data_IF_926648855483
#
_entry.id   IF_926648855483
#
_cell.length_a   1.000
_cell.length_b   1.000
_cell.length_c   1.000
_cell.angle_alpha   90.00
_cell.angle_beta   90.00
_cell.angle_gamma   90.00
#
_symmetry.space_group_name_H-M   'P 1'
#
loop_
_entity.id
_entity.type
_entity.pdbx_description
1 polymer ?
#
# COMPACT_ATOMS: atom_id res chain seq x y z
N UNK A 1 7.47 18.96 -19.75
CA UNK A 1 7.07 19.39 -18.99
C UNK A 1 7.37 17.85 -17.85
N UNK A 2 8.01 17.69 -16.66
CA UNK A 2 7.69 16.37 -15.81
C UNK A 2 6.74 15.88 -15.36
N UNK A 3 5.83 14.91 -16.00
CA UNK A 3 4.54 14.27 -15.18
C UNK A 3 4.58 13.27 -14.48
N UNK A 4 4.64 12.97 -13.32
CA UNK A 4 4.79 12.21 -12.67
C UNK A 4 3.23 11.66 -12.17
N UNK A 5 3.26 10.05 -11.62
CA UNK A 5 2.02 9.92 -11.31
C UNK A 5 1.67 10.46 -10.39
N UNK A 6 0.26 10.72 -10.04
CA UNK A 6 -0.37 11.17 -9.03
C UNK A 6 -0.03 10.34 -7.77
N UNK A 7 0.19 8.49 -8.17
CA UNK A 7 0.68 7.87 -6.54
C UNK A 7 1.91 8.39 -5.91
N UNK A 8 3.01 8.45 -7.02
CA UNK A 8 4.12 8.99 -6.86
C UNK A 8 4.28 10.47 -5.65
N UNK A 9 3.76 11.14 -6.62
CA UNK A 9 3.46 12.59 -6.05
C UNK A 9 3.00 12.86 -4.65
N UNK A 10 2.20 11.75 -4.25
CA UNK A 10 1.42 11.41 -3.02
C UNK A 10 2.42 11.01 -2.45
N UNK A 11 3.45 9.66 -2.77
CA UNK A 11 4.10 9.19 -1.45
C UNK A 11 5.37 10.33 -1.69
N UNK A 12 5.81 11.40 -2.35
CA UNK A 12 6.52 12.24 -2.20
C UNK A 12 5.83 13.54 -0.90
N UNK A 13 4.66 14.12 -1.36
CA UNK A 13 4.30 14.70 -0.19
C UNK A 13 3.89 14.29 0.83
N UNK A 14 3.68 12.84 1.08
CA UNK A 14 3.91 12.44 2.60
C UNK A 14 5.16 12.21 3.21
N UNK A 15 6.17 12.18 2.11
CA UNK A 15 7.39 11.85 2.64
C UNK A 15 8.03 13.11 3.50
N UNK A 16 7.37 14.85 2.47
CA UNK A 16 8.01 15.86 3.21
C UNK A 16 6.80 15.96 4.38
N UNK A 17 6.05 15.63 4.33
CA UNK A 17 5.11 16.07 5.68
C UNK A 17 5.83 15.20 6.93
N UNK A 18 6.24 13.82 6.74
CA UNK A 18 7.17 13.11 7.87
C UNK A 18 8.04 13.40 7.65
N UNK A 19 9.32 14.14 7.01
CA UNK A 19 10.25 14.87 6.96
C UNK A 19 11.00 16.29 7.55
N UNK A 20 9.73 16.89 8.08
CA UNK A 20 9.52 18.18 8.44
C UNK A 20 10.66 18.46 9.57
N UNK A 21 11.58 19.10 9.36
CA UNK A 21 12.34 19.96 10.19
C UNK A 21 11.75 20.19 11.44
N UNK A 22 12.94 20.90 12.78
CA UNK A 22 11.70 21.94 13.60
C UNK A 22 10.87 22.66 13.37
N UNK A 23 9.75 22.70 13.49
CA UNK A 23 8.53 24.13 13.58
C UNK A 23 9.42 25.63 13.97
N UNK A 24 10.24 25.52 14.84
CA UNK A 24 10.80 26.67 15.78
C UNK A 24 11.95 27.22 14.80
N UNK A 25 12.74 26.48 14.16
CA UNK A 25 13.60 27.06 13.30
C UNK A 25 13.19 26.98 11.83
N UNK A 26 12.03 26.58 11.52
CA UNK A 26 11.60 26.87 10.00
C UNK A 26 11.72 27.53 9.46
N UNK A 27 12.23 29.10 9.93
CA UNK A 27 12.46 30.14 9.28
C UNK A 27 13.79 30.30 8.93
N UNK A 28 14.84 29.68 9.84
CA UNK A 28 16.07 29.98 9.63
C UNK A 28 16.62 29.26 8.21
N UNK A 29 17.83 29.64 7.82
CA UNK A 29 18.59 29.40 6.61
C UNK A 29 19.35 27.87 6.89
N UNK A 30 18.72 26.81 6.97
CA UNK A 30 19.30 25.64 7.31
C UNK A 30 19.46 24.89 6.22
N UNK A 31 20.33 24.26 6.09
CA UNK A 31 20.33 23.49 4.73
C UNK A 31 19.15 22.47 4.81
N UNK A 32 18.76 22.05 5.78
CA UNK A 32 17.60 20.77 6.08
C UNK A 32 16.02 21.27 5.69
N UNK A 33 16.16 22.98 6.11
CA UNK A 33 14.81 23.55 5.73
C UNK A 33 14.99 23.93 4.07
N UNK A 34 16.06 24.65 3.45
CA UNK A 34 16.17 24.75 2.37
C UNK A 34 15.91 23.46 1.19
N UNK A 35 16.25 22.21 1.58
CA UNK A 35 16.07 20.91 1.45
C UNK A 35 14.63 21.01 1.41
N UNK A 36 13.95 20.95 2.92
CA UNK A 36 12.45 20.45 2.81
C UNK A 36 11.80 21.51 2.12
N UNK A 37 11.77 22.72 1.83
CA UNK A 37 11.26 23.64 1.05
C UNK A 37 10.66 23.82 -0.28
N UNK A 38 12.42 23.59 -0.74
CA UNK A 38 12.66 22.71 -2.01
C UNK A 38 11.47 22.11 -2.58
N UNK A 39 11.87 20.77 -2.16
CA UNK A 39 10.86 19.45 -1.93
C UNK A 39 9.43 19.68 -1.85
N UNK A 40 8.94 20.60 -1.61
CA UNK A 40 7.16 21.06 -1.09
C UNK A 40 7.10 21.70 -2.14
N UNK A 41 7.73 22.76 -2.51
CA UNK A 41 7.41 23.45 -3.57
C UNK A 41 7.43 23.03 -4.67
N UNK A 42 8.08 21.97 -5.29
CA UNK A 42 8.00 21.31 -6.17
C UNK A 42 7.23 20.34 -6.75
N UNK A 43 6.39 19.80 -5.46
CA UNK A 43 5.35 18.50 -5.03
C UNK A 43 3.93 19.70 -5.45
N UNK A 44 3.76 20.78 -4.64
CA UNK A 44 3.07 22.01 -5.22
C UNK A 44 2.50 22.32 -6.83
N UNK A 45 4.03 22.48 -7.22
CA UNK A 45 3.97 23.00 -8.46
C UNK A 45 3.96 21.53 -9.81
N UNK A 46 4.05 20.47 -9.10
CA UNK A 46 3.62 19.32 -9.78
C UNK A 46 1.91 19.10 -9.74
N UNK A 47 1.43 19.26 -8.63
CA UNK A 47 0.21 19.28 -8.41
C UNK A 47 -0.92 20.22 -9.10
N UNK A 48 -0.43 21.60 -8.70
CA UNK A 48 -1.49 22.94 -9.81
C UNK A 48 -0.37 23.85 -9.71
N UNK A 49 -0.22 23.94 -10.97
CA UNK A 49 0.70 25.09 -11.05
C UNK A 49 0.13 26.74 -10.63
N UNK A 50 -0.79 27.08 -10.27
CA UNK A 50 -1.51 28.12 -10.41
C UNK A 50 -0.91 28.77 -8.85
N UNK A 51 -1.51 26.91 -7.86
CA UNK A 51 -1.22 27.06 -6.33
C UNK A 51 0.10 27.09 -5.74
N UNK A 52 0.61 26.57 -6.78
CA UNK A 52 2.22 26.36 -6.70
C UNK A 52 3.42 27.78 -6.50
N UNK A 53 2.20 28.92 -7.60
CA UNK A 53 3.17 30.53 -7.28
C UNK A 53 2.52 30.87 -6.09
N UNK A 54 1.57 30.59 -5.52
CA UNK A 54 0.95 30.93 -4.12
C UNK A 54 1.32 30.39 -3.20
N UNK A 55 2.15 29.02 -3.48
CA UNK A 55 2.63 28.63 -2.05
C UNK A 55 4.49 28.80 -2.20
N UNK A 56 5.22 29.18 -3.43
CA UNK A 56 5.96 29.80 -3.30
C UNK A 56 5.91 31.48 -2.69
N UNK A 57 5.17 31.96 -2.84
CA UNK A 57 4.88 33.66 -2.12
C UNK A 57 5.11 33.63 -0.09
N UNK A 58 4.43 32.17 -0.11
CA UNK A 58 4.30 31.56 1.51
C UNK A 58 5.69 31.21 2.10
N UNK A 59 6.08 30.51 1.26
CA UNK A 59 7.63 29.87 1.52
C UNK A 59 8.71 31.76 1.41
N UNK A 60 8.50 32.80 0.75
CA UNK A 60 8.88 34.02 0.72
C UNK A 60 8.60 34.46 1.90
N UNK A 61 8.00 34.92 2.33
CA UNK A 61 7.05 35.19 3.51
C UNK A 61 7.58 33.92 4.92
N UNK A 62 8.16 33.20 4.89
CA UNK A 62 8.55 32.22 5.75
C UNK A 62 9.85 32.42 5.86
N UNK A 63 10.67 32.84 5.06
CA UNK A 63 12.46 32.84 5.14
C UNK A 63 13.07 34.07 4.63
N UNK A 64 11.88 34.91 3.95
CA UNK A 64 12.50 36.44 3.42
C UNK A 64 12.80 37.34 4.27
N UNK A 65 13.73 38.58 3.12
CA UNK A 65 14.12 39.22 4.43
C UNK A 65 12.73 40.42 4.50
N UNK A 66 11.98 40.06 4.37
CA UNK A 66 10.66 40.84 4.72
C UNK A 66 9.65 39.54 5.54
N UNK A 67 10.28 38.86 5.74
CA UNK A 67 9.19 37.68 6.80
C UNK A 67 8.68 38.35 7.50
N UNK A 68 6.96 38.22 7.37
CA UNK A 68 5.81 39.06 8.22
C UNK A 68 5.73 37.78 8.90
N UNK A 69 5.37 37.65 9.88
CA UNK A 69 4.54 36.29 11.21
C UNK A 69 5.13 35.03 10.70
N UNK A 70 6.60 34.49 10.46
CA UNK A 70 6.59 32.86 9.92
C UNK A 70 5.87 32.00 10.49
N UNK A 71 5.31 32.11 11.85
CA UNK A 71 4.01 31.15 12.44
C UNK A 71 3.16 31.07 11.38
N UNK A 72 2.56 32.14 10.41
CA UNK A 72 1.32 32.19 10.16
C UNK A 72 1.53 31.96 8.71
N UNK A 73 3.14 32.09 8.27
CA UNK A 73 3.70 31.50 6.83
C UNK A 73 3.77 29.99 6.82
N UNK A 74 4.13 29.67 8.18
CA UNK A 74 4.07 28.18 8.35
C UNK A 74 2.95 27.51 8.25
N UNK A 75 2.09 28.29 8.96
CA UNK A 75 0.67 27.54 9.02
C UNK A 75 0.00 27.48 7.57
N UNK A 76 0.10 28.00 6.54
CA UNK A 76 -0.24 28.93 5.44
C UNK A 76 0.49 27.23 4.83
N UNK A 77 1.69 26.97 4.43
CA UNK A 77 2.29 26.20 3.96
C UNK A 77 1.77 24.87 4.28
N UNK A 78 1.99 24.16 5.82
CA UNK A 78 1.47 23.32 6.04
C UNK A 78 -0.50 22.74 5.86
N UNK A 79 -1.06 23.83 5.65
CA UNK A 79 -2.23 23.44 5.25
C UNK A 79 -2.46 23.53 3.79
N UNK A 80 -1.60 23.76 2.90
CA UNK A 80 -1.50 23.65 1.55
C UNK A 80 -1.11 22.23 1.27
N UNK A 81 0.01 21.83 2.13
CA UNK A 81 0.83 20.07 1.72
C UNK A 81 -0.11 19.55 2.74
N UNK A 82 -1.01 19.63 3.28
CA UNK A 82 -2.29 18.46 4.03
C UNK A 82 -3.48 18.98 2.79
N UNK A 83 -3.63 19.41 1.86
CA UNK A 83 -4.87 19.51 1.13
C UNK A 83 -4.41 19.22 -0.33
N UNK A 84 -2.80 19.20 -0.53
CA UNK A 84 -2.58 18.59 -1.62
C UNK A 84 -2.56 16.92 -1.84
N UNK A 85 -1.79 16.38 -0.54
CA UNK A 85 -2.03 15.27 0.07
C UNK A 85 -3.56 14.47 0.30
N UNK A 86 -4.73 15.32 0.52
CA UNK A 86 -5.68 14.86 0.61
C UNK A 86 -6.65 14.65 -0.54
N UNK A 87 -6.05 16.16 -1.66
CA UNK A 87 -6.92 15.48 -3.29
C UNK A 87 -5.88 14.66 -3.58
N UNK A 88 -4.41 14.06 -3.88
CA UNK A 88 -3.89 13.32 -4.07
C UNK A 88 -4.45 12.26 -3.63
N UNK A 89 -4.69 11.84 -2.43
CA UNK A 89 -5.29 10.47 -1.61
C UNK A 89 -6.83 10.15 -2.48
N UNK A 90 -7.27 11.22 -2.58
CA UNK A 90 -9.11 10.87 -3.62
C UNK A 90 -8.86 10.82 -4.61
N UNK A 91 -7.61 11.02 -5.41
CA UNK A 91 -7.41 10.98 -6.99
C UNK A 91 -6.54 9.72 -6.84
N UNK A 92 -5.92 9.04 -6.01
CA UNK A 92 -4.96 8.16 -6.47
C UNK A 92 -5.26 6.76 -5.79
N UNK A 93 -6.25 7.16 -4.66
CA UNK A 93 -6.85 5.84 -4.04
C UNK A 93 -8.27 5.83 -4.39
N UNK A 94 -8.32 4.44 -5.19
CA UNK A 94 -9.81 4.19 -6.01
C UNK A 94 -10.46 3.88 -4.39
N UNK A 95 -11.43 3.93 -4.61
CA UNK A 95 -12.51 3.59 -3.19
C UNK A 95 -11.12 2.04 -2.46
N UNK A 96 -11.03 2.97 -1.12
CA UNK A 96 -10.17 2.07 -0.11
C UNK A 96 -10.72 0.63 0.44
N UNK A 97 -11.97 0.80 0.42
CA UNK A 97 -12.87 -0.42 0.15
C UNK A 97 -13.66 -0.72 -0.89
N UNK A 98 -13.59 -1.27 -1.89
CA UNK A 98 -14.29 -2.12 -2.82
C UNK A 98 -15.19 -2.70 -2.55
N UNK A 99 -16.45 -3.03 -2.35
CA UNK A 99 -17.77 -3.27 -1.86
C UNK A 99 -18.30 -4.62 -3.07
N UNK A 100 -18.41 -5.77 -2.84
CA UNK A 100 -18.62 -6.73 -4.33
C UNK A 100 -19.76 -7.61 -3.60
N UNK A 101 -20.85 -7.02 -4.62
CA UNK A 101 -22.04 -7.84 -4.38
C UNK A 101 -22.30 -9.51 -4.16
N UNK A 102 -23.40 -9.87 -3.56
CA UNK A 102 -23.19 -11.04 -3.68
C UNK A 102 -23.80 -12.02 -5.16
N UNK A 103 -22.82 -13.10 -5.40
CA UNK A 103 -23.18 -13.64 -7.05
C UNK A 103 -21.77 -12.93 -7.45
N UNK A 104 -21.25 -12.26 -7.47
CA UNK A 104 -20.21 -11.02 -8.24
C UNK A 104 -19.10 -11.75 -8.00
N UNK A 105 -18.60 -13.04 -8.40
CA UNK A 105 -17.81 -13.83 -8.04
C UNK A 105 -16.42 -13.28 -8.98
N UNK A 106 -16.85 -12.94 -10.09
CA UNK A 106 -15.90 -12.39 -10.87
C UNK A 106 -15.14 -10.95 -10.93
N UNK A 107 -16.55 -9.87 -10.81
CA UNK A 107 -15.81 -8.77 -9.81
C UNK A 107 -15.00 -8.55 -9.05
N UNK A 108 -15.22 -9.67 -8.01
CA UNK A 108 -14.14 -9.86 -6.78
C UNK A 108 -12.85 -10.13 -7.17
N UNK A 109 -12.66 -11.09 -7.95
CA UNK A 109 -11.66 -11.98 -8.74
C UNK A 109 -11.13 -10.63 -9.06
N UNK A 110 -11.52 -9.78 -10.26
CA UNK A 110 -11.06 -8.74 -10.91
C UNK A 110 -10.32 -7.67 -10.00
N UNK A 111 -10.68 -7.83 -8.83
CA UNK A 111 -10.24 -6.63 -8.13
C UNK A 111 -8.82 -7.02 -7.54
N UNK A 112 -9.12 -8.32 -6.99
CA UNK A 112 -7.98 -8.90 -6.36
C UNK A 112 -6.81 -8.97 -7.05
N UNK A 113 -7.16 -9.54 -8.53
CA UNK A 113 -6.47 -9.27 -9.40
C UNK A 113 -5.08 -8.21 -9.59
N UNK A 114 -6.18 -7.40 -9.74
CA UNK A 114 -5.50 -5.56 -10.02
C UNK A 114 -4.49 -5.66 -8.82
N UNK A 115 -5.03 -6.01 -7.61
CA UNK A 115 -3.80 -5.49 -6.41
C UNK A 115 -2.78 -6.66 -6.55
N UNK A 116 -3.01 -8.29 -6.38
CA UNK A 116 -1.97 -9.07 -7.54
C UNK A 116 -0.86 -8.26 -8.41
N UNK A 117 -1.65 -8.00 -9.77
CA UNK A 117 -0.43 -7.18 -10.93
C UNK A 117 0.48 -5.93 -10.38
N UNK A 118 0.31 -5.88 -9.43
CA UNK A 118 0.99 -4.34 -8.71
C UNK A 118 2.62 -5.13 -7.98
N UNK A 119 2.19 -6.01 -7.68
CA UNK A 119 3.23 -6.81 -7.19
C UNK A 119 4.80 -6.96 -7.86
N UNK A 120 6.18 -6.49 -7.06
CA UNK A 120 7.22 -6.31 -8.08
C UNK A 120 8.49 -7.68 -7.35
N UNK A 121 8.12 -8.10 -6.26
CA UNK A 121 9.43 -7.98 -5.79
C UNK A 121 8.64 -9.23 -4.36
N UNK A 122 7.61 -8.81 -3.61
CA UNK A 122 6.88 -9.72 -2.85
C UNK A 122 5.66 -9.64 -2.61
N UNK A 123 4.95 -10.70 -2.77
CA UNK A 123 3.38 -10.81 -2.26
C UNK A 123 3.14 -12.09 -1.40
N UNK A 124 2.96 -11.59 -0.02
CA UNK A 124 2.43 -12.62 0.92
C UNK A 124 0.91 -12.69 0.99
N UNK A 125 0.55 -13.48 1.21
CA UNK A 125 -1.24 -13.79 1.52
C UNK A 125 -1.50 -14.61 3.04
N UNK A 126 -2.34 -14.01 3.08
CA UNK A 126 -3.20 -14.72 5.13
C UNK A 126 -4.30 -14.96 4.30
N UNK A 127 -4.59 -16.52 4.37
CA UNK A 127 -6.15 -16.83 4.76
C UNK A 127 -6.28 -18.31 4.84
N UNK A 128 -6.73 -18.88 5.93
CA UNK A 128 -7.01 -19.74 6.83
C UNK A 128 -7.07 -21.00 5.57
N UNK A 129 -7.87 -20.62 4.73
CA UNK A 129 -8.54 -21.37 3.76
C UNK A 129 -7.96 -21.37 1.98
N UNK A 130 -7.22 -21.32 1.80
CA UNK A 130 -5.78 -21.10 0.78
C UNK A 130 -6.18 -22.69 0.38
N UNK A 131 -6.22 -23.17 -1.10
CA UNK A 131 -6.70 -24.02 -1.62
C UNK A 131 -5.89 -24.32 -3.33
N UNK A 132 -6.25 -25.01 -3.79
CA UNK A 132 -6.07 -25.42 -5.50
C UNK A 132 -6.83 -24.11 -6.10
N UNK A 133 -8.24 -24.06 -5.83
CA UNK A 133 -8.96 -23.30 -6.60
C UNK A 133 -8.15 -22.02 -6.17
N UNK A 134 -8.09 -21.53 -5.09
CA UNK A 134 -6.81 -20.00 -5.00
C UNK A 134 -5.58 -20.34 -5.83
N UNK A 135 -5.00 -21.06 -5.75
CA UNK A 135 -3.63 -21.42 -6.74
C UNK A 135 -3.53 -21.14 -8.28
N UNK A 136 -5.16 -21.68 -8.73
CA UNK A 136 -4.87 -22.05 -10.49
C UNK A 136 -5.70 -20.29 -10.44
N UNK A 137 -6.19 -20.19 -9.39
CA UNK A 137 -7.05 -18.63 -10.33
C UNK A 137 -5.68 -17.29 -9.79
N UNK A 138 -5.07 -17.68 -8.78
CA UNK A 138 -4.86 -15.97 -8.04
C UNK A 138 -3.42 -15.79 -8.51
N UNK A 139 -2.45 -17.56 -8.20
CA UNK A 139 -0.88 -17.06 -8.78
C UNK A 139 -0.31 -16.87 -10.07
N UNK A 140 -1.39 -17.43 -11.13
CA UNK A 140 -1.07 -17.38 -12.58
C UNK A 140 -0.61 -15.62 -12.89
N UNK A 141 -1.74 -14.48 -12.28
CA UNK A 141 -1.27 -13.04 -12.38
C UNK A 141 -0.08 -12.12 -11.68
N UNK A 142 0.47 -13.29 -10.76
CA UNK A 142 1.92 -12.39 -10.09
C UNK A 142 2.70 -12.40 -10.93
N UNK A 143 3.31 -11.52 -10.87
CA UNK A 143 4.96 -10.64 -11.54
C UNK A 143 5.77 -12.04 -11.72
N UNK A 144 6.81 -11.98 -12.81
CA UNK A 144 7.82 -12.90 -12.59
C UNK A 144 9.03 -12.37 -11.77
N UNK A 145 9.96 -13.21 -11.03
CA UNK A 145 10.41 -12.63 -10.21
C UNK A 145 10.06 -12.47 -8.99
N UNK A 146 8.67 -12.17 -8.45
CA UNK A 146 8.34 -12.03 -7.19
C UNK A 146 8.12 -13.01 -6.73
N UNK A 147 8.62 -12.86 -4.90
CA UNK A 147 8.62 -14.11 -4.30
C UNK A 147 7.11 -14.12 -3.44
N UNK A 148 6.45 -15.18 -3.56
CA UNK A 148 4.91 -15.50 -3.14
C UNK A 148 5.22 -16.31 -1.93
N UNK A 149 4.76 -16.00 -0.72
CA UNK A 149 4.76 -16.17 0.30
C UNK A 149 2.97 -16.36 0.99
N UNK A 150 2.84 -17.72 1.53
CA UNK A 150 1.57 -18.35 2.13
C UNK A 150 1.25 -18.67 3.31
N UNK A 151 0.13 -17.79 3.87
CA UNK A 151 0.55 -18.29 5.24
C UNK A 151 -1.10 -18.82 5.24
N UNK A 152 -1.32 -20.26 5.29
CA UNK A 152 -2.53 -20.98 5.66
C UNK A 152 -2.83 -22.50 6.31
N UNK A 153 -3.71 -22.60 6.90
CA UNK A 153 -3.79 -24.30 7.51
C UNK A 153 -4.95 -24.95 7.66
N UNK A 154 -6.00 -24.41 6.74
CA UNK A 154 -7.53 -25.56 6.85
C UNK A 154 -7.68 -26.45 5.68
N UNK A 155 -6.23 -26.02 4.30
CA UNK A 155 -6.96 -26.90 2.88
C UNK A 155 -5.35 -27.27 2.50
N UNK A 156 -5.04 -27.98 3.81
CA UNK A 156 -3.50 -28.59 2.92
C UNK A 156 -3.66 -29.47 1.93
N UNK A 157 -4.08 -30.43 2.34
CA UNK A 157 -4.33 -31.42 1.17
C UNK A 157 -4.61 -31.22 -0.28
N UNK A 158 -5.45 -30.26 -0.51
CA UNK A 158 -5.43 -29.83 -1.87
C UNK A 158 -4.06 -28.83 -1.95
N UNK A 159 -4.23 -27.81 -1.33
CA UNK A 159 -3.09 -26.49 -1.46
C UNK A 159 -1.61 -27.08 -1.78
N UNK A 160 -0.95 -27.81 -0.66
CA UNK A 160 -0.04 -28.76 -1.17
C UNK A 160 0.16 -29.25 -2.73
N UNK A 161 -0.17 -30.08 -3.42
CA UNK A 161 -0.09 -30.67 -4.29
C UNK A 161 -0.24 -29.93 -5.32
N UNK A 162 -1.25 -28.69 -5.54
CA UNK A 162 -1.18 -27.85 -6.51
C UNK A 162 -0.10 -26.86 -6.51
N UNK A 163 0.83 -26.67 -5.69
CA UNK A 163 1.70 -25.59 -5.28
C UNK A 163 2.83 -26.65 -5.89
N UNK A 164 2.95 -27.51 -5.45
CA UNK A 164 4.22 -28.43 -6.45
C UNK A 164 4.00 -28.48 -7.75
N UNK A 165 2.80 -28.39 -8.17
CA UNK A 165 2.57 -28.75 -10.02
C UNK A 165 2.61 -26.97 -10.54
N UNK A 166 2.46 -26.07 -9.87
CA UNK A 166 2.56 -24.83 -10.03
C UNK A 166 3.99 -24.23 -9.96
N UNK A 167 4.97 -24.63 -8.80
CA UNK A 167 6.00 -24.18 -9.05
C UNK A 167 7.00 -25.09 -10.20
N UNK A 168 6.57 -26.09 -10.65
CA UNK A 168 7.36 -27.10 -11.67
C UNK A 168 7.24 -26.19 -12.89
N UNK A 169 5.80 -25.82 -13.48
CA UNK A 169 5.53 -24.83 -14.57
C UNK A 169 5.79 -23.56 -14.78
N UNK A 170 5.48 -22.66 -13.79
CA UNK A 170 5.81 -21.27 -13.89
C UNK A 170 7.25 -20.42 -13.62
N UNK A 171 8.06 -21.77 -12.35
CA UNK A 171 9.53 -21.57 -11.82
C UNK A 171 9.38 -20.29 -10.85
N UNK A 172 8.39 -19.88 -10.32
CA UNK A 172 8.23 -18.48 -9.32
C UNK A 172 8.32 -19.30 -8.39
N UNK A 173 9.01 -18.42 -7.60
CA UNK A 173 9.52 -18.76 -5.77
C UNK A 173 8.33 -18.77 -5.34
N UNK A 174 7.51 -20.20 -4.27
CA UNK A 174 7.07 -20.13 -3.79
C UNK A 174 7.00 -20.64 -2.04
N UNK A 175 6.80 -19.78 -1.27
CA UNK A 175 7.19 -20.29 -0.17
C UNK A 175 5.55 -20.41 0.50
N UNK A 176 5.45 -22.34 1.46
CA UNK A 176 4.12 -21.88 2.01
C UNK A 176 4.30 -22.25 3.79
N UNK A 177 3.67 -21.42 4.38
CA UNK A 177 4.05 -22.09 5.95
C UNK A 177 2.45 -21.68 6.64
N UNK A 178 2.87 -22.81 7.81
CA UNK A 178 1.34 -23.36 8.38
C UNK A 178 1.55 -22.73 9.99
N UNK A 179 0.61 -21.92 9.44
CA UNK A 179 0.07 -21.13 11.54
C UNK A 179 -0.83 -21.50 11.81
N UNK A 180 -1.68 -21.68 12.92
CA UNK A 180 -3.32 -21.86 13.19
C UNK A 180 -3.41 -20.70 14.11
N UNK A 181 -4.60 -20.28 14.52
CA UNK A 181 -5.09 -19.35 15.30
C UNK A 181 -5.31 -18.07 15.08
N UNK A 182 -5.36 -17.48 13.22
CA UNK A 182 -6.15 -16.28 13.19
C UNK A 182 -7.28 -16.58 11.67
N UNK A 183 -8.23 -15.81 11.88
CA UNK A 183 -9.13 -15.93 10.85
C UNK A 183 -8.92 -15.15 9.63
N UNK A 184 -7.99 -13.88 9.67
CA UNK A 184 -8.05 -12.93 8.83
C UNK A 184 -7.71 -13.29 7.56
N UNK A 185 -7.72 -12.30 6.60
CA UNK A 185 -7.77 -12.26 5.09
C UNK A 185 -6.44 -11.24 4.82
N UNK A 186 -5.49 -11.30 4.28
CA UNK A 186 -4.58 -10.62 3.92
C UNK A 186 -3.96 -10.57 2.53
N UNK A 187 -3.66 -9.65 1.83
CA UNK A 187 -2.50 -10.09 0.79
C UNK A 187 -1.60 -8.23 0.98
N UNK A 188 -0.70 -8.69 1.18
CA UNK A 188 0.58 -7.57 1.67
C UNK A 188 1.32 -7.38 0.17
N UNK A 189 1.97 -6.42 -0.24
CA UNK A 189 3.00 -6.36 -1.97
C UNK A 189 3.64 -5.33 -0.80
N UNK A 190 4.68 -5.99 -1.49
CA UNK A 190 6.40 -5.39 -1.76
C UNK A 190 6.53 -4.85 -0.45
N UNK A 191 5.81 -5.60 0.61
CA UNK A 191 5.99 -4.64 1.95
C UNK A 191 6.17 -3.49 2.50
N UNK A 192 5.12 -2.67 1.40
CA UNK A 192 4.31 -1.75 1.27
C UNK A 192 2.75 -1.47 1.48
N UNK A 193 2.13 -2.19 1.02
CA UNK A 193 0.36 -2.28 0.78
C UNK A 193 0.26 -3.64 1.70
N UNK A 194 -1.16 -3.27 2.42
CA UNK A 194 -1.93 -4.75 2.38
C UNK A 194 -3.55 -4.23 2.46
N UNK A 195 -3.91 -5.10 1.88
CA UNK A 195 -5.63 -5.37 1.80
C UNK A 195 -6.21 -6.40 2.49
N UNK A 196 -7.37 -6.06 3.05
CA UNK A 196 -8.07 -7.12 4.00
C UNK A 196 -9.21 -7.98 3.11
N UNK A 197 -9.52 -8.83 2.85
CA UNK A 197 -10.40 -9.64 2.18
C UNK A 197 -11.87 -9.72 3.66
N UNK A 198 -12.90 -9.39 3.43
CA UNK A 198 -14.00 -9.95 3.90
C UNK A 198 -14.32 -11.09 4.30
N UNK A 199 -14.22 -12.20 3.05
CA UNK A 199 -14.17 -13.91 2.73
C UNK A 199 -12.94 -14.02 2.00
N UNK A 200 -13.16 -15.49 2.25
CA UNK A 200 -11.61 -15.82 1.88
C UNK A 200 -11.54 -15.63 0.23
N UNK A 201 -10.47 -16.02 -0.10
CA UNK A 201 -10.17 -15.41 -1.34
C UNK A 201 -10.82 -15.88 -2.31
N UNK A 202 -11.01 -17.49 -1.80
CA UNK A 202 -11.32 -18.42 -3.01
C UNK A 202 -13.33 -18.28 -2.73
N UNK A 203 -14.00 -17.76 -1.90
CA UNK A 203 -15.46 -17.77 -1.26
C UNK A 203 -16.02 -16.82 -1.55
N UNK A 204 -15.43 -15.52 -1.67
CA UNK A 204 -15.35 -14.33 -1.54
C UNK A 204 -16.69 -13.85 -2.49
N UNK A 205 -17.65 -12.92 -2.27
CA UNK A 205 -19.05 -13.02 -3.57
C UNK A 205 -19.43 -13.91 -3.89
N UNK A 206 -19.18 -15.44 -3.76
CA UNK A 206 -19.95 -16.45 -4.17
C UNK A 206 -21.19 -16.76 -3.39
N UNK A 207 -21.80 -16.46 -2.20
CA UNK A 207 -23.30 -16.69 -1.35
C UNK A 207 -23.43 -15.24 -0.65
N UNK A 208 -22.12 -14.34 -0.49
CA UNK A 208 -22.60 -13.37 0.32
C UNK A 208 -21.63 -12.28 -0.05
N UNK A 209 -21.97 -11.34 -0.28
CA UNK A 209 -21.06 -9.74 -0.84
C UNK A 209 -19.92 -10.05 0.45
N UNK A 210 -18.41 -9.78 -0.21
CA UNK A 210 -17.59 -9.48 0.41
C UNK A 210 -16.84 -7.70 0.15
N UNK A 211 -15.87 -7.48 0.81
CA UNK A 211 -15.24 -6.72 0.56
C UNK A 211 -13.86 -6.58 0.43
N UNK A 212 -13.09 -5.78 -0.32
CA UNK A 212 -11.18 -5.80 -0.67
C UNK A 212 -10.82 -4.70 0.28
N UNK A 213 -10.49 -4.29 1.44
CA UNK A 213 -10.16 -3.01 1.73
C UNK A 213 -8.72 -2.89 1.97
N UNK A 214 -8.13 -1.37 1.40
CA UNK A 214 -6.32 -1.40 2.08
C UNK A 214 -6.61 -1.04 3.52
N UNK A 215 -5.77 -1.84 4.11
CA UNK A 215 -5.21 -1.02 5.15
C UNK A 215 -4.05 -0.15 5.52
N UNK A 216 -4.53 1.10 5.88
CA UNK A 216 -3.28 2.17 5.50
C UNK A 216 -2.93 2.97 7.29
N UNK A 217 -3.79 3.57 7.96
CA UNK A 217 -3.16 3.97 9.65
C UNK A 217 -2.86 1.96 9.95
N UNK A 218 -2.94 1.41 10.08
CA UNK A 218 -2.99 0.01 10.79
C UNK A 218 -2.02 -0.56 10.31
N UNK A 219 -1.49 -0.42 9.06
CA UNK A 219 -0.76 -0.92 8.01
C UNK A 219 1.01 -1.41 9.08
N UNK A 220 1.40 -0.86 9.59
CA UNK A 220 2.68 -1.03 10.32
C UNK A 220 2.46 -2.12 11.46
N UNK A 221 1.70 -1.88 11.96
CA UNK A 221 1.32 -2.85 13.46
C UNK A 221 0.82 -4.59 12.17
N UNK A 222 -0.47 -4.55 11.59
CA UNK A 222 -0.81 -5.35 10.90
C UNK A 222 0.44 -6.59 10.17
N UNK A 223 1.18 -5.40 9.69
CA UNK A 223 2.21 -5.98 8.54
C UNK A 223 3.85 -7.09 9.54
N UNK A 224 3.41 -5.91 11.16
CA UNK A 224 4.89 -6.89 11.52
C UNK A 224 3.93 -8.02 12.68
N UNK A 225 2.48 -7.68 12.83
CA UNK A 225 2.29 -9.45 13.26
C UNK A 225 2.07 -10.27 12.61
N UNK A 226 1.58 -10.27 11.48
CA UNK A 226 1.60 -11.33 10.64
C UNK A 226 2.84 -11.52 9.92
N UNK A 227 4.34 -11.04 10.21
CA UNK A 227 5.43 -11.06 9.72
C UNK A 227 6.28 -11.97 10.85
N UNK A 228 5.29 -11.77 12.13
CA UNK A 228 6.19 -12.57 13.49
C UNK A 228 5.46 -13.72 13.14
N UNK A 229 4.21 -13.98 13.01
CA UNK A 229 3.18 -15.43 12.82
C UNK A 229 4.13 -16.08 11.64
N UNK A 230 4.76 -15.22 10.41
CA UNK A 230 5.01 -15.63 9.43
C UNK A 230 6.33 -16.39 9.95
N UNK A 231 7.54 -15.93 10.85
CA UNK A 231 8.90 -16.35 11.13
C UNK A 231 8.77 -17.32 12.28
N UNK A 232 7.52 -17.94 12.72
CA UNK A 232 7.03 -18.47 13.66
C UNK A 232 6.35 -20.00 13.39
N UNK A 233 5.82 -20.02 11.96
CA UNK A 233 5.34 -20.09 11.40
C UNK A 233 5.88 -21.78 11.49
N UNK A 234 5.39 -22.88 10.98
CA UNK A 234 6.16 -24.62 10.45
C UNK A 234 5.83 -24.61 8.69
N UNK A 235 6.89 -24.99 8.16
CA UNK A 235 6.85 -25.54 6.54
C UNK A 235 6.42 -26.87 6.84
N UNK A 236 5.17 -27.49 6.07
CA UNK A 236 4.48 -28.61 5.76
C UNK A 236 5.22 -29.86 5.44
N UNK A 237 4.85 -30.75 6.25
CA UNK A 237 5.86 -32.05 5.91
C UNK A 237 5.22 -32.19 4.84
N UNK A 238 5.89 -32.97 3.98
CA UNK A 238 5.88 -33.60 2.25
C UNK A 238 5.31 -34.91 2.91
N UNK A 239 4.06 -35.19 2.51
CA UNK A 239 3.50 -36.42 2.51
C UNK A 239 4.02 -37.42 1.54
#
# INVERSE_FOLDING_TARGET
MIKIPHEQLLCEVEDVLRSMPSREKMSHALPENEDWLGRATACVDLWDRVRGVIFKGEVEKLVGFRAQDPKVALHAILTTLHQVRTELRLSTVGPLTVAVGATRVFDYYNEVRKVIETSNTDIFFVDPYLDAEFVSRYLPHVSSGTTVRLLGYKCLKTLVPALELFKVQERINVELRVADGFHDRYIFIDHRECYQSGASFKDAAKKAPATLTQITDAFAAVSSIYEAIWASATVPEQQ
#
